data_IF_538104697942
#
_entry.id   IF_538104697942
#
_cell.length_a   1.000
_cell.length_b   1.000
_cell.length_c   1.000
_cell.angle_alpha   90.00
_cell.angle_beta   90.00
_cell.angle_gamma   90.00
#
_symmetry.space_group_name_H-M   'P 1'
#
loop_
_entity.id
_entity.type
_entity.pdbx_description
1 polymer ?
#
# COMPACT_ATOMS: atom_id res chain seq x y z
N UNK A 1 9.09 -1.94 2.67
CA UNK A 1 10.46 -2.35 3.53
C UNK A 1 11.29 -3.06 2.61
N UNK A 2 10.87 -4.38 2.25
CA UNK A 2 11.77 -5.31 1.26
C UNK A 2 12.19 -4.59 -0.13
N UNK A 3 11.17 -3.43 -0.84
CA UNK A 3 12.06 -1.96 -1.77
C UNK A 3 12.80 -1.27 -1.25
N UNK A 4 13.18 -0.85 0.17
CA UNK A 4 14.28 -0.17 0.54
C UNK A 4 15.24 -0.75 1.29
N UNK A 5 15.09 -2.10 1.07
CA UNK A 5 16.58 -2.98 1.74
C UNK A 5 17.00 -3.42 0.15
N UNK A 6 16.20 -3.66 -0.76
CA UNK A 6 17.16 -3.81 -2.02
C UNK A 6 17.67 -2.64 -2.50
N UNK A 7 17.31 -1.30 -2.46
CA UNK A 7 17.87 -0.30 -3.04
C UNK A 7 19.32 0.24 -1.87
N UNK A 8 18.96 -0.32 -0.91
CA UNK A 8 20.63 -0.35 -0.18
C UNK A 8 21.53 -1.28 -0.79
N UNK A 9 20.99 -2.30 -0.73
CA UNK A 9 21.73 -3.42 -1.14
C UNK A 9 22.44 -2.82 -2.22
N UNK A 10 21.90 -2.40 -3.67
CA UNK A 10 22.28 -2.18 -4.42
C UNK A 10 23.62 -0.83 -4.57
N UNK A 11 23.20 -0.09 -3.40
CA UNK A 11 24.35 1.05 -3.02
C UNK A 11 23.60 2.41 -3.39
N UNK A 12 22.33 2.00 -4.04
CA UNK A 12 21.31 3.21 -4.46
C UNK A 12 20.73 4.11 -3.06
N UNK A 13 21.25 4.90 -2.81
CA UNK A 13 20.95 6.16 -1.68
C UNK A 13 20.44 6.95 -2.15
N UNK A 14 19.64 7.36 -3.54
CA UNK A 14 18.95 8.31 -4.17
C UNK A 14 17.71 9.12 -3.08
N UNK A 15 17.04 7.71 -2.53
CA UNK A 15 16.12 8.00 -1.56
C UNK A 15 16.61 8.36 -0.38
N UNK A 16 18.03 8.24 0.33
CA UNK A 16 18.58 8.30 1.29
C UNK A 16 19.49 9.49 1.58
N UNK A 17 19.11 10.74 1.45
CA UNK A 17 20.08 12.16 1.26
C UNK A 17 20.87 11.81 2.25
N UNK A 18 20.05 11.21 3.37
CA UNK A 18 21.23 11.52 4.68
C UNK A 18 21.75 10.36 5.26
N UNK A 19 21.89 9.46 4.31
CA UNK A 19 22.40 8.30 4.39
C UNK A 19 24.14 8.60 3.69
N UNK A 20 24.25 9.34 2.58
CA UNK A 20 25.40 9.57 2.53
C UNK A 20 26.36 10.57 3.21
N UNK A 21 25.25 11.06 4.40
CA UNK A 21 26.39 12.19 5.04
C UNK A 21 27.04 11.43 6.29
N UNK A 22 26.04 10.16 6.67
CA UNK A 22 27.01 9.43 7.93
C UNK A 22 28.09 8.04 7.05
N UNK A 23 28.94 7.93 7.43
CA UNK A 23 29.91 6.81 6.97
C UNK A 23 29.05 5.74 7.39
N UNK A 24 28.03 5.21 7.21
CA UNK A 24 27.53 4.06 7.38
C UNK A 24 27.42 2.51 6.69
N UNK A 25 28.00 1.87 7.27
CA UNK A 25 28.29 0.72 6.50
C UNK A 25 26.45 0.03 5.83
N UNK A 26 26.15 -0.28 4.56
CA UNK A 26 25.14 -0.14 3.89
C UNK A 26 24.71 -2.07 4.18
N UNK A 27 25.44 -2.87 4.65
CA UNK A 27 25.36 -3.84 4.97
C UNK A 27 24.24 -4.11 6.34
N UNK A 28 24.95 -3.11 7.16
CA UNK A 28 23.95 -3.14 8.27
C UNK A 28 23.22 -2.17 8.25
N UNK A 29 22.81 -1.47 7.32
CA UNK A 29 21.11 -0.98 7.35
C UNK A 29 20.22 -1.61 6.69
N UNK A 30 20.71 -2.11 5.78
CA UNK A 30 20.10 -3.32 5.27
C UNK A 30 19.73 -4.02 6.49
N UNK A 31 19.79 -4.41 6.98
CA UNK A 31 19.71 -5.96 8.43
C UNK A 31 18.98 -4.72 9.40
N UNK A 32 19.83 -3.71 10.04
CA UNK A 32 17.77 -3.24 10.55
C UNK A 32 16.95 -2.77 9.47
N UNK A 33 17.21 -2.84 8.38
CA UNK A 33 15.50 -2.59 7.57
C UNK A 33 14.75 -3.78 7.43
N UNK A 34 15.84 -4.98 7.89
CA UNK A 34 15.04 -6.25 8.03
C UNK A 34 14.46 -6.70 9.17
N UNK A 35 15.35 -6.77 10.12
CA UNK A 35 14.65 -6.56 11.41
C UNK A 35 12.99 -6.03 11.79
N UNK A 36 13.81 -4.30 10.98
CA UNK A 36 12.43 -3.83 11.41
C UNK A 36 11.19 -4.18 11.14
N UNK A 37 10.87 -4.79 9.40
CA UNK A 37 10.49 -5.48 8.40
C UNK A 37 9.87 -6.57 9.72
N UNK A 38 10.40 -7.14 10.11
CA UNK A 38 9.65 -8.43 10.92
C UNK A 38 9.28 -7.56 11.84
N UNK A 39 9.38 -7.09 12.77
CA UNK A 39 9.04 -6.50 14.05
C UNK A 39 7.94 -5.85 13.41
N UNK A 40 7.36 -5.04 12.54
CA UNK A 40 6.29 -4.81 12.10
C UNK A 40 5.39 -5.58 11.22
N UNK A 41 5.67 -7.07 10.83
CA UNK A 41 5.05 -7.94 10.19
C UNK A 41 4.41 -8.87 11.78
N UNK A 42 5.35 -9.08 12.55
CA UNK A 42 4.63 -9.44 13.88
C UNK A 42 3.87 -8.38 14.58
N UNK A 43 3.99 -7.09 14.75
CA UNK A 43 3.17 -6.37 15.63
C UNK A 43 1.60 -6.19 14.85
N UNK A 44 1.80 -6.47 13.65
CA UNK A 44 0.18 -6.12 12.69
C UNK A 44 0.18 -8.02 12.13
N UNK A 45 0.08 -8.94 13.02
CA UNK A 45 -0.22 -10.34 12.49
C UNK A 45 -1.24 -10.39 12.91
N UNK A 46 -1.87 -9.71 13.45
CA UNK A 46 -3.68 -9.68 14.02
C UNK A 46 -4.39 -9.03 12.71
N UNK A 47 -3.76 -7.97 12.06
CA UNK A 47 -4.67 -7.45 10.68
C UNK A 47 -4.12 -8.45 9.60
N UNK A 48 -2.99 -9.23 9.19
CA UNK A 48 -3.01 -10.18 8.23
C UNK A 48 -3.84 -11.06 8.10
N UNK A 49 -4.39 -11.57 9.76
CA UNK A 49 -5.00 -12.44 10.08
C UNK A 49 -6.80 -11.79 9.31
N UNK A 50 -6.67 -11.29 9.61
CA UNK A 50 -7.76 -10.12 9.01
C UNK A 50 -7.63 -9.88 7.26
N UNK A 51 -6.90 -10.21 6.73
CA UNK A 51 -7.09 -9.80 5.48
C UNK A 51 -7.69 -9.94 4.48
N UNK A 52 -8.57 -11.23 4.76
CA UNK A 52 -9.75 -11.73 4.17
C UNK A 52 -11.10 -10.81 4.13
N UNK A 53 -10.74 -10.47 5.46
CA UNK A 53 -12.35 -9.77 5.81
C UNK A 53 -11.86 -8.56 5.40
N UNK A 54 -11.03 -7.53 5.01
CA UNK A 54 -10.93 -6.43 4.42
C UNK A 54 -11.26 -6.79 3.00
N UNK A 55 -10.28 -7.72 2.45
CA UNK A 55 -10.96 -8.11 0.89
C UNK A 55 -12.04 -8.11 0.58
N UNK A 56 -13.35 -8.87 1.53
CA UNK A 56 -14.53 -8.75 1.66
C UNK A 56 -14.90 -7.53 1.58
N UNK A 57 -14.48 -6.78 2.59
CA UNK A 57 -15.25 -5.09 2.64
C UNK A 57 -15.08 -4.49 1.27
N UNK A 58 -13.68 -4.61 0.69
CA UNK A 58 -13.07 -3.56 -0.98
C UNK A 58 -13.86 -4.31 -1.69
N UNK A 59 -14.62 -5.53 -1.91
CA UNK A 59 -14.86 -6.04 -2.87
C UNK A 59 -16.49 -7.09 -2.64
N UNK A 60 -16.93 -5.84 -1.85
CA UNK A 60 -18.73 -6.34 -1.63
C UNK A 60 -19.43 -6.72 -2.44
N UNK A 61 -19.29 -5.55 -3.82
CA UNK A 61 -20.14 -5.64 -4.88
C UNK A 61 -19.39 -6.80 -6.00
N UNK A 62 -18.65 -7.01 -5.36
CA UNK A 62 -17.68 -8.23 -6.83
C UNK A 62 -17.45 -9.70 -6.34
N UNK A 63 -17.43 -9.80 -5.24
CA UNK A 63 -17.01 -11.00 -4.15
C UNK A 63 -17.96 -11.99 -4.54
N UNK A 64 -17.27 -13.27 -4.51
CA UNK A 64 -18.12 -14.61 -4.77
C UNK A 64 -18.61 -14.78 -3.06
N UNK A 65 -20.33 -14.81 -3.19
CA UNK A 65 -21.03 -14.64 -2.02
C UNK A 65 -20.92 -16.10 -1.17
N UNK A 66 -20.36 -17.71 -1.73
CA UNK A 66 -20.25 -18.78 -1.31
C UNK A 66 -18.92 -18.66 -0.19
N UNK A 67 -17.89 -18.21 -0.59
CA UNK A 67 -16.36 -18.37 0.48
C UNK A 67 -16.62 -17.55 1.23
N UNK A 68 -17.27 -16.52 1.75
CA UNK A 68 -17.26 -16.14 3.62
C UNK A 68 -17.92 -16.81 4.56
N UNK A 69 -17.56 -16.61 5.59
CA UNK A 69 -18.86 -17.43 6.84
C UNK A 69 -20.38 -17.14 6.35
N UNK A 70 -21.30 -18.40 6.52
CA UNK A 70 -22.50 -18.42 5.89
C UNK A 70 -23.53 -17.09 6.63
N UNK A 71 -23.04 -16.60 7.98
CA UNK A 71 -23.71 -15.32 8.66
C UNK A 71 -23.48 -13.90 7.63
N UNK A 72 -22.22 -13.83 7.08
CA UNK A 72 -21.91 -12.90 6.10
C UNK A 72 -22.79 -12.87 4.63
N UNK A 73 -22.75 -14.29 4.50
CA UNK A 73 -23.53 -14.45 2.79
C UNK A 73 -24.61 -13.68 2.11
N UNK A 74 -25.57 -13.41 3.35
CA UNK A 74 -27.06 -13.05 3.43
C UNK A 74 -26.42 -11.40 3.35
N UNK A 75 -26.13 -10.81 4.15
CA UNK A 75 -25.46 -9.70 3.93
C UNK A 75 -24.65 -8.81 2.77
N UNK A 76 -23.47 -9.94 2.37
CA UNK A 76 -23.30 -9.33 1.21
C UNK A 76 -24.12 -9.67 -0.05
N UNK A 77 -25.21 -10.77 -0.10
CA UNK A 77 -26.28 -10.72 -0.90
C UNK A 77 -27.40 -9.16 -1.23
N UNK A 78 -27.69 -9.30 -0.15
CA UNK A 78 -28.01 -7.36 0.29
C UNK A 78 -27.48 -6.46 -0.09
N UNK A 79 -26.23 -6.57 0.05
CA UNK A 79 -25.06 -5.36 -0.42
C UNK A 79 -25.31 -5.40 -1.96
N UNK A 80 -24.85 -6.90 -2.49
CA UNK A 80 -24.71 -7.11 -4.07
C UNK A 80 -26.10 -6.32 -4.41
N UNK A 81 -27.48 -6.91 -4.21
CA UNK A 81 -28.17 -6.82 -4.55
C UNK A 81 -28.94 -5.37 -4.59
N UNK A 82 -28.26 -4.38 -4.08
CA UNK A 82 -28.52 -3.01 -3.68
C UNK A 82 -28.01 -2.70 -4.93
N UNK A 83 -28.44 -2.13 -6.05
CA UNK A 83 -27.62 -1.38 -7.43
C UNK A 83 -27.32 0.38 -6.81
N UNK A 84 -27.92 0.66 -5.70
CA UNK A 84 -27.91 2.24 -5.72
C UNK A 84 -26.75 2.18 -4.66
N UNK A 85 -26.28 1.28 -3.42
CA UNK A 85 -24.94 1.04 -3.15
C UNK A 85 -23.72 0.43 -4.02
N UNK A 86 -24.23 -0.76 -5.04
CA UNK A 86 -23.41 -0.79 -6.00
C UNK A 86 -22.94 0.34 -6.77
N UNK A 87 -23.11 1.04 -7.47
CA UNK A 87 -23.25 2.26 -7.86
C UNK A 87 -22.37 3.34 -7.11
N UNK A 88 -22.47 3.47 -6.17
CA UNK A 88 -21.71 4.68 -5.09
C UNK A 88 -20.51 3.79 -5.10
N UNK A 89 -20.45 2.64 -4.64
CA UNK A 89 -19.06 1.64 -4.33
C UNK A 89 -18.04 1.66 -6.01
N UNK A 90 -18.69 1.80 -7.44
CA UNK A 90 -17.86 1.94 -8.23
C UNK A 90 -17.82 3.40 -8.20
N UNK A 91 -18.13 4.41 -8.41
CA UNK A 91 -17.80 5.79 -8.04
C UNK A 91 -16.82 6.03 -7.68
N UNK A 92 -16.60 5.68 -6.01
CA UNK A 92 -15.70 5.52 -5.01
C UNK A 92 -14.19 4.80 -5.76
N UNK A 93 -14.21 3.82 -6.24
CA UNK A 93 -13.17 3.26 -7.61
C UNK A 93 -12.85 3.96 -8.13
N UNK A 94 -13.44 4.78 -9.24
CA UNK A 94 -12.79 5.23 -10.21
C UNK A 94 -11.81 6.41 -9.51
N UNK A 95 -12.39 7.41 -8.62
CA UNK A 95 -11.48 8.24 -8.11
C UNK A 95 -10.21 7.88 -7.50
N UNK A 96 -10.13 6.44 -7.14
CA UNK A 96 -8.88 6.10 -6.61
C UNK A 96 -7.40 5.58 -8.16
N UNK A 97 -8.61 5.71 -9.16
CA UNK A 97 -7.52 5.25 -9.59
C UNK A 97 -6.37 5.72 -10.08
N UNK A 98 -5.12 5.65 -10.18
CA UNK A 98 -3.32 5.97 -10.22
C UNK A 98 -3.30 7.02 -11.36
N UNK A 99 -4.38 7.34 -12.11
CA UNK A 99 -4.73 8.57 -13.02
C UNK A 99 -4.60 10.12 -12.03
N UNK A 100 -5.59 9.95 -11.07
CA UNK A 100 -5.37 11.39 -10.47
C UNK A 100 -4.41 11.57 -9.38
N UNK A 101 -3.60 10.49 -9.23
CA UNK A 101 -2.44 10.19 -8.09
C UNK A 101 -1.30 11.22 -9.22
N UNK A 102 -1.57 10.59 -10.57
CA UNK A 102 -0.21 10.80 -11.43
C UNK A 102 -0.03 12.00 -11.75
N UNK A 103 -1.76 12.34 -12.11
CA UNK A 103 -2.20 14.15 -12.91
C UNK A 103 -1.38 14.73 -11.55
N UNK A 104 -1.96 14.74 -10.25
CA UNK A 104 -1.80 15.20 -9.40
C UNK A 104 -0.21 14.63 -8.92
N UNK A 105 0.99 14.23 -9.36
CA UNK A 105 2.22 14.28 -9.73
C UNK A 105 2.12 15.55 -10.65
N UNK A 106 1.93 15.16 -11.72
CA UNK A 106 2.23 16.21 -13.03
C UNK A 106 2.05 18.05 -12.35
N UNK A 107 1.24 17.71 -11.63
CA UNK A 107 0.87 19.38 -11.37
C UNK A 107 1.76 19.96 -10.43
N UNK A 108 2.68 19.39 -9.40
CA UNK A 108 4.04 19.34 -8.54
C UNK A 108 5.21 19.94 -9.70
N UNK A 109 5.11 21.57 -9.40
CA UNK A 109 6.34 22.07 -9.71
C UNK A 109 7.56 21.67 -9.64
N UNK A 110 8.24 20.80 -10.68
CA UNK A 110 9.65 20.07 -10.15
C UNK A 110 10.35 21.22 -10.08
N UNK A 111 11.17 21.42 -8.83
CA UNK A 111 12.10 22.16 -8.60
C UNK A 111 13.27 21.56 -8.85
N UNK A 112 14.19 22.71 -9.91
CA UNK A 112 15.41 22.21 -10.56
C UNK A 112 16.22 21.55 -9.46
N UNK A 113 17.01 20.64 -9.62
CA UNK A 113 18.26 20.73 -8.96
C UNK A 113 18.75 21.65 -8.88
N UNK A 114 19.26 22.06 -7.61
CA UNK A 114 20.06 23.08 -7.35
C UNK A 114 21.92 23.15 -7.90
N UNK A 115 21.16 23.78 -8.57
CA UNK A 115 23.22 24.34 -9.40
C UNK A 115 23.82 24.40 -8.37
N UNK A 116 24.77 23.50 -8.28
CA UNK A 116 25.82 23.69 -7.34
C UNK A 116 26.71 24.58 -8.10
N UNK A 117 26.97 25.88 -7.32
CA UNK A 117 27.80 26.94 -8.38
C UNK A 117 29.08 27.15 -6.64
#
# INVERSE_FOLDING_TARGET
MRLWEAQVLSGNDYHFTTLYLFNIAYAQYAEELKLMSEQLSNRFSDYKNMEDCFKLFTTSTKSNVQYPPTHLQMELTKIQENSLLTSKFEDVKFTSSNLDFVRFLQKIPRKRPFSAA
#
